data_IF_290600571061
#
_entry.id   IF_290600571061
#
_cell.length_a   1.000
_cell.length_b   1.000
_cell.length_c   1.000
_cell.angle_alpha   90.00
_cell.angle_beta   90.00
_cell.angle_gamma   90.00
#
_symmetry.space_group_name_H-M   'P 1'
#
loop_
_entity.id
_entity.type
_entity.pdbx_description
1 polymer ?
#
# COMPACT_ATOMS: atom_id res chain seq x y z
N UNK A 1 13.15 -1.28 6.40
CA UNK A 1 12.33 -1.70 6.84
C UNK A 1 11.87 -0.06 8.02
N UNK A 2 12.41 -0.32 9.02
CA UNK A 2 11.66 0.53 10.37
C UNK A 2 10.94 2.08 10.16
N UNK A 3 11.31 2.85 9.13
CA UNK A 3 10.84 3.78 8.46
C UNK A 3 9.36 3.48 7.81
N UNK A 4 9.54 2.42 7.20
CA UNK A 4 8.41 2.31 6.29
C UNK A 4 7.25 1.95 7.62
N UNK A 5 7.43 1.51 8.53
CA UNK A 5 6.04 1.00 9.43
C UNK A 5 6.12 2.40 10.32
N UNK A 6 7.12 3.51 10.34
CA UNK A 6 6.63 4.65 10.72
C UNK A 6 5.42 5.36 9.91
N UNK A 7 5.90 4.92 9.03
CA UNK A 7 4.70 5.81 7.83
C UNK A 7 3.19 4.81 8.10
N UNK A 8 2.87 3.61 8.78
CA UNK A 8 1.84 3.11 9.30
C UNK A 8 1.92 1.83 7.99
N UNK A 9 2.61 1.70 6.88
CA UNK A 9 1.99 0.62 6.10
C UNK A 9 2.29 -1.19 6.85
N UNK A 10 1.59 -1.97 6.53
CA UNK A 10 1.15 -2.75 6.51
C UNK A 10 2.47 -3.96 5.84
N UNK A 11 2.77 -4.83 6.83
CA UNK A 11 3.99 -5.90 5.92
C UNK A 11 3.47 -6.29 4.18
N UNK A 12 2.38 -6.38 3.76
CA UNK A 12 2.36 -6.25 2.01
C UNK A 12 3.05 -5.17 1.60
N UNK A 13 2.28 -4.16 2.41
CA UNK A 13 2.60 -2.83 1.49
C UNK A 13 4.24 -2.79 1.65
N UNK A 14 4.94 -2.96 2.68
CA UNK A 14 6.41 -3.27 2.67
C UNK A 14 6.75 -3.78 1.70
N UNK A 15 6.45 -5.18 1.77
CA UNK A 15 6.78 -5.92 0.68
C UNK A 15 7.10 -5.93 -0.60
N UNK A 16 5.87 -5.22 -0.82
CA UNK A 16 5.56 -4.50 -2.74
C UNK A 16 6.54 -3.16 -2.31
N UNK A 17 6.66 -2.19 -1.73
CA UNK A 17 7.72 -1.25 -1.31
C UNK A 17 9.54 -1.95 -1.71
N UNK A 18 9.66 -2.96 -1.29
CA UNK A 18 11.04 -3.67 -0.76
C UNK A 18 11.78 -4.20 -2.08
N UNK A 19 10.27 -4.93 -3.05
CA UNK A 19 10.13 -5.66 -3.75
C UNK A 19 10.65 -7.21 -3.03
N UNK A 20 10.45 -7.36 -1.97
CA UNK A 20 10.13 -8.94 -1.27
C UNK A 20 9.30 -9.50 -0.85
N UNK A 21 8.86 -10.78 -0.32
CA UNK A 21 7.74 -11.29 -0.22
C UNK A 21 6.98 -10.72 0.92
N UNK A 22 5.89 -11.21 1.01
CA UNK A 22 5.48 -10.37 2.46
C UNK A 22 5.67 -11.07 3.68
N UNK A 23 5.90 -12.72 3.25
CA UNK A 23 6.89 -14.00 4.25
C UNK A 23 8.08 -13.11 4.86
N UNK A 24 8.96 -12.59 3.92
CA UNK A 24 10.13 -12.28 4.24
C UNK A 24 10.43 -10.89 4.88
N UNK A 25 9.20 -10.30 4.82
CA UNK A 25 8.89 -8.59 5.39
C UNK A 25 8.35 -8.85 7.11
N UNK A 26 7.57 -10.13 7.47
CA UNK A 26 7.15 -10.69 8.55
C UNK A 26 8.45 -11.03 9.34
N UNK A 27 9.57 -11.84 8.65
CA UNK A 27 10.17 -12.45 9.06
C UNK A 27 11.42 -11.09 9.90
N UNK A 28 11.54 -10.25 8.69
CA UNK A 28 12.85 -9.14 8.95
C UNK A 28 11.95 -8.33 10.06
N UNK A 29 10.67 -8.13 10.02
CA UNK A 29 10.00 -7.24 11.15
C UNK A 29 10.43 -8.16 12.48
N UNK A 30 10.51 -9.70 12.55
CA UNK A 30 10.41 -10.34 13.85
C UNK A 30 12.16 -10.53 14.27
N UNK A 31 12.51 -10.11 13.25
CA UNK A 31 14.09 -10.57 13.66
C UNK A 31 14.33 -9.02 14.00
N UNK A 32 14.23 -7.88 13.56
CA UNK A 32 14.27 -6.35 14.33
C UNK A 32 13.53 -6.22 15.77
N UNK A 33 12.22 -7.13 16.03
CA UNK A 33 11.92 -7.00 17.34
C UNK A 33 12.83 -7.31 18.25
N UNK A 34 13.17 -8.50 17.84
CA UNK A 34 14.22 -9.28 18.73
C UNK A 34 15.59 -9.08 18.69
N UNK A 35 15.84 -8.39 17.80
CA UNK A 35 17.21 -7.25 18.01
C UNK A 35 17.04 -6.31 19.15
N UNK A 36 16.07 -5.89 19.03
CA UNK A 36 15.84 -4.79 20.31
C UNK A 36 15.39 -4.92 21.05
N UNK A 37 14.86 -6.03 21.19
CA UNK A 37 14.03 -6.65 22.84
C UNK A 37 12.22 -5.94 22.62
N UNK A 38 12.17 -5.59 21.40
CA UNK A 38 10.53 -4.85 21.51
C UNK A 38 9.71 -6.09 21.74
N UNK A 39 8.41 -6.13 22.45
CA UNK A 39 7.66 -7.01 22.10
C UNK A 39 6.84 -6.62 21.16
N UNK A 40 6.67 -5.21 20.90
CA UNK A 40 5.60 -4.51 19.60
C UNK A 40 6.54 -3.56 18.93
N UNK A 41 5.45 -3.32 17.50
CA UNK A 41 6.46 -2.24 16.68
C UNK A 41 6.54 -0.92 17.61
N UNK A 42 5.39 -0.66 18.16
CA UNK A 42 5.26 0.54 18.95
C UNK A 42 6.54 0.72 20.00
N UNK A 43 6.93 -0.40 20.43
CA UNK A 43 8.03 -0.06 21.66
C UNK A 43 9.24 0.00 20.67
N UNK A 44 9.33 -0.67 19.58
CA UNK A 44 10.39 -0.79 18.36
C UNK A 44 10.86 0.74 18.07
N UNK A 45 9.20 0.94 17.73
CA UNK A 45 9.35 2.81 17.17
C UNK A 45 10.17 3.65 18.19
N UNK A 46 9.56 3.26 19.59
CA UNK A 46 10.23 4.45 20.90
C UNK A 46 11.85 4.36 20.75
N UNK A 47 11.98 2.76 20.71
CA UNK A 47 12.96 2.80 21.37
C UNK A 47 14.25 3.32 20.01
N UNK A 48 13.58 2.98 18.67
CA UNK A 48 14.31 3.97 17.60
C UNK A 48 14.67 4.93 17.62
N UNK A 49 13.35 5.46 18.11
CA UNK A 49 13.42 7.20 18.47
C UNK A 49 14.51 7.80 19.56
N UNK A 50 14.70 6.88 20.57
CA UNK A 50 14.89 7.27 21.99
C UNK A 50 16.75 6.97 22.01
N UNK A 51 16.77 5.88 20.91
CA UNK A 51 18.24 5.79 20.85
C UNK A 51 18.86 6.66 19.73
N UNK A 52 18.08 7.49 18.73
CA UNK A 52 18.68 8.58 17.56
C UNK A 52 18.85 8.12 16.83
N UNK A 53 18.37 6.92 16.38
CA UNK A 53 18.59 6.05 15.05
C UNK A 53 17.71 6.10 13.83
N UNK A 54 16.27 6.60 14.35
CA UNK A 54 15.60 7.31 13.45
C UNK A 54 15.32 9.06 13.70
N UNK A 55 15.74 10.07 12.85
CA UNK A 55 15.54 11.02 12.75
C UNK A 55 13.81 11.07 12.02
N UNK A 56 12.75 11.33 12.78
CA UNK A 56 11.51 11.41 12.69
C UNK A 56 11.90 12.26 11.20
N UNK A 57 11.53 11.69 9.85
CA UNK A 57 11.21 12.77 9.02
C UNK A 57 10.96 14.21 9.30
N UNK A 58 10.96 15.10 9.70
CA UNK A 58 10.00 16.27 9.94
C UNK A 58 9.43 16.58 9.12
N UNK A 59 7.83 16.71 8.80
CA UNK A 59 7.09 15.94 8.55
C UNK A 59 7.33 16.34 6.57
N UNK A 60 8.19 15.96 5.31
CA UNK A 60 8.33 16.19 4.28
C UNK A 60 6.70 16.51 3.99
N UNK A 61 6.51 17.97 3.79
CA UNK A 61 5.72 18.64 3.43
C UNK A 61 6.61 19.02 2.43
N UNK A 62 5.86 18.27 1.32
CA UNK A 62 6.31 18.89 0.42
C UNK A 62 5.92 20.16 -0.49
N UNK A 63 7.84 20.71 -0.67
CA UNK A 63 8.67 21.66 -1.14
C UNK A 63 8.63 21.29 -2.10
N UNK A 64 7.31 21.07 -2.97
CA UNK A 64 7.27 20.84 -4.54
C UNK A 64 6.61 22.03 -4.34
N UNK A 65 7.69 23.05 -5.25
CA UNK A 65 7.26 24.01 -5.61
C UNK A 65 6.27 24.66 -6.63
N UNK A 66 5.90 25.43 -6.55
CA UNK A 66 4.60 26.25 -7.14
C UNK A 66 5.21 26.01 -8.59
N UNK A 67 4.16 25.55 -9.07
CA UNK A 67 3.56 25.68 -10.91
C UNK A 67 2.37 25.71 -10.91
N UNK A 68 1.51 27.04 -11.01
CA UNK A 68 0.86 27.72 -11.71
C UNK A 68 0.32 27.09 -13.16
N UNK A 69 -0.67 26.23 -12.53
CA UNK A 69 -1.15 25.77 -14.14
C UNK A 69 -2.60 24.86 -13.95
N UNK A 70 -3.63 26.49 -13.96
CA UNK A 70 -5.02 26.20 -14.07
C UNK A 70 -5.56 25.27 -15.71
N UNK A 71 -5.95 23.84 -15.08
CA UNK A 71 -6.93 22.83 -15.75
C UNK A 71 -6.86 21.79 -14.84
N UNK A 72 -8.32 21.72 -14.28
CA UNK A 72 -8.51 21.41 -13.36
C UNK A 72 -10.17 21.23 -13.61
N UNK A 73 -10.43 20.86 -15.25
CA UNK A 73 -11.77 20.36 -15.53
C UNK A 73 -12.27 19.26 -15.09
N UNK A 74 -13.21 19.46 -14.03
CA UNK A 74 -13.71 18.02 -13.75
C UNK A 74 -15.09 17.89 -14.75
N UNK A 75 -14.48 16.86 -15.60
CA UNK A 75 -15.56 15.77 -16.81
C UNK A 75 -16.15 15.14 -16.37
N UNK A 76 -16.86 15.11 -15.61
CA UNK A 76 -18.41 13.74 -15.46
C UNK A 76 -17.95 12.95 -15.40
N UNK A 77 -18.41 11.54 -15.06
CA UNK A 77 -18.19 10.46 -15.10
C UNK A 77 -19.78 10.00 -16.13
N UNK A 78 -20.09 10.15 -16.91
CA UNK A 78 -21.14 9.42 -17.47
C UNK A 78 -20.93 8.20 -17.52
N UNK A 79 -21.21 7.11 -17.28
CA UNK A 79 -21.51 5.69 -17.18
C UNK A 79 -22.77 5.46 -16.87
N UNK A 80 -23.31 5.42 -18.03
CA UNK A 80 -24.88 5.16 -18.15
C UNK A 80 -24.92 3.49 -19.08
N UNK A 81 -25.57 2.85 -18.65
CA UNK A 81 -25.78 1.78 -19.50
C UNK A 81 -25.02 0.10 -19.78
N UNK A 82 -24.85 -0.37 -19.01
CA UNK A 82 -24.83 -1.96 -19.66
C UNK A 82 -25.92 -2.68 -19.43
N UNK A 83 -26.29 -3.10 -20.39
CA UNK A 83 -27.55 -4.31 -20.87
C UNK A 83 -27.03 -5.78 -20.75
N UNK A 84 -28.18 -6.61 -20.19
CA UNK A 84 -27.05 -7.81 -19.61
C UNK A 84 -27.16 -9.03 -21.13
N UNK A 85 -26.36 -9.96 -20.57
CA UNK A 85 -26.27 -11.27 -21.44
C UNK A 85 -26.85 -12.02 -21.74
N UNK A 86 -28.03 -12.23 -22.87
CA UNK A 86 -29.17 -13.36 -22.77
C UNK A 86 -28.88 -14.65 -22.53
N UNK A 87 -29.18 -15.19 -21.39
CA UNK A 87 -29.45 -16.77 -21.37
C UNK A 87 -29.46 -17.70 -22.62
N UNK A 88 -28.12 -18.40 -21.94
CA UNK A 88 -28.25 -20.42 -22.14
C UNK A 88 -29.19 -20.77 -23.16
N UNK A 89 -28.39 -21.77 -24.08
CA UNK A 89 -28.67 -22.83 -24.62
C UNK A 89 -29.51 -23.99 -23.98
N UNK A 90 -30.52 -24.56 -25.08
CA UNK A 90 -29.94 -26.00 -25.71
C UNK A 90 -30.68 -26.22 -26.70
N UNK A 91 -29.77 -27.86 -27.70
CA UNK A 91 -30.67 -28.42 -28.06
C UNK A 91 -32.07 -28.50 -28.95
N UNK A 92 -31.47 -28.65 -30.51
CA UNK A 92 -32.42 -29.45 -31.44
C UNK A 92 -31.82 -29.68 -32.80
N UNK A 93 -32.05 -31.19 -32.89
CA UNK A 93 -31.79 -31.78 -34.01
C UNK A 93 -32.70 -30.85 -35.45
N UNK A 94 -31.87 -30.94 -36.55
CA UNK A 94 -32.08 -32.19 -37.39
C UNK A 94 -31.49 -31.93 -38.95
N UNK A 95 -30.81 -32.93 -39.51
CA UNK A 95 -30.84 -33.58 -40.69
C UNK A 95 -31.67 -34.10 -40.98
N UNK A 96 -32.32 -33.21 -42.42
CA UNK A 96 -32.06 -34.04 -43.63
C UNK A 96 -32.61 -32.81 -44.60
#
# INVERSE_FOLDING_TARGET
MVQLLLQGLSDKQVGRRLGISDQTARTHRSHLLRKVGASNVCALLYEAISEGWLLLPASTQSSAALSVNSRFIPAVPTQASIPPPAARRPDRKERK
#
